data_IF_115848591559
#
_entry.id   IF_115848591559
#
_cell.length_a   1.000
_cell.length_b   1.000
_cell.length_c   1.000
_cell.angle_alpha   90.00
_cell.angle_beta   90.00
_cell.angle_gamma   90.00
#
_symmetry.space_group_name_H-M   'P 1'
#
loop_
_entity.id
_entity.type
_entity.pdbx_description
1 polymer ?
#
# COMPACT_ATOMS: atom_id res chain seq x y z
N UNK A 1 -16.86 11.48 -0.07
CA UNK A 1 -16.55 11.79 1.79
C UNK A 1 -16.13 10.77 2.52
N UNK A 2 -16.80 9.32 2.18
CA UNK A 2 -16.30 7.89 2.82
C UNK A 2 -15.08 7.48 2.03
N UNK A 3 -14.68 7.55 1.03
CA UNK A 3 -13.77 7.16 -0.01
C UNK A 3 -12.14 7.78 0.27
N UNK A 4 -12.27 8.60 0.77
CA UNK A 4 -11.13 9.41 1.13
C UNK A 4 -10.25 9.11 2.39
N UNK A 5 -11.10 8.28 3.34
CA UNK A 5 -10.43 7.63 4.28
C UNK A 5 -9.78 6.43 4.24
N UNK A 6 -10.25 5.17 3.06
CA UNK A 6 -10.23 4.35 3.16
C UNK A 6 -8.65 3.87 2.73
N UNK A 7 -7.93 5.14 1.80
CA UNK A 7 -7.21 5.54 1.00
C UNK A 7 -6.28 5.63 1.85
N UNK A 8 -6.63 6.94 2.86
CA UNK A 8 -5.84 7.73 4.23
C UNK A 8 -5.08 6.61 5.10
N UNK A 9 -5.45 5.02 5.27
CA UNK A 9 -5.26 4.44 6.17
C UNK A 9 -3.91 2.97 5.43
N UNK A 10 -4.07 3.03 4.51
CA UNK A 10 -3.33 1.98 3.72
C UNK A 10 -1.64 2.41 3.31
N UNK A 11 -1.69 3.40 2.24
CA UNK A 11 -0.87 4.06 1.76
C UNK A 11 0.26 4.88 3.16
N UNK A 12 -0.46 5.35 4.01
CA UNK A 12 0.62 5.69 4.94
C UNK A 12 1.28 5.05 5.92
N UNK A 13 0.38 3.61 6.48
CA UNK A 13 0.68 2.39 7.11
C UNK A 13 2.30 2.02 6.52
N UNK A 14 2.16 1.57 4.65
CA UNK A 14 2.95 1.44 4.15
C UNK A 14 4.39 2.14 4.45
N UNK A 15 4.34 2.92 3.84
CA UNK A 15 4.96 4.50 4.57
C UNK A 15 6.03 4.40 6.14
N UNK A 16 4.77 3.90 6.69
CA UNK A 16 5.68 3.74 8.18
C UNK A 16 6.37 2.67 8.49
N UNK A 17 5.90 0.86 7.90
CA UNK A 17 6.36 0.07 8.02
C UNK A 17 7.54 0.06 7.44
N UNK A 18 8.08 0.91 6.19
CA UNK A 18 9.12 0.78 4.95
C UNK A 18 10.19 1.90 5.51
N UNK A 19 9.80 2.92 6.61
CA UNK A 19 10.59 3.66 7.25
C UNK A 19 11.25 3.24 8.61
N UNK A 20 10.36 2.29 9.50
CA UNK A 20 10.89 1.44 10.27
C UNK A 20 11.99 0.66 9.90
N UNK A 21 11.76 -0.02 8.91
CA UNK A 21 12.73 -1.64 8.22
C UNK A 21 13.61 -0.34 7.94
N UNK A 22 13.85 0.51 7.45
CA UNK A 22 15.36 1.66 7.02
C UNK A 22 15.35 1.91 7.98
N UNK A 23 14.94 2.51 9.30
CA UNK A 23 15.99 2.50 10.32
C UNK A 23 16.28 1.63 11.01
N UNK A 24 15.32 0.26 11.45
CA UNK A 24 16.08 -1.01 12.14
C UNK A 24 17.25 -1.24 11.16
N UNK A 25 17.08 -1.62 9.88
CA UNK A 25 18.45 -2.09 8.39
C UNK A 25 19.55 -0.86 8.71
N UNK A 26 19.47 0.34 9.02
CA UNK A 26 20.31 1.05 9.76
C UNK A 26 21.10 1.20 10.65
N UNK A 27 20.28 0.67 11.79
CA UNK A 27 20.80 1.10 13.21
C UNK A 27 21.63 -0.65 13.55
N UNK A 28 21.00 -1.83 13.17
CA UNK A 28 21.64 -2.81 13.03
C UNK A 28 22.62 -3.50 12.18
N UNK A 29 22.62 -3.26 10.39
CA UNK A 29 22.88 -3.24 9.79
C UNK A 29 24.37 -1.79 9.85
N UNK A 30 24.00 -0.94 10.56
CA UNK A 30 25.44 -0.05 10.74
C UNK A 30 25.89 -0.53 11.88
N UNK A 31 25.74 -1.33 13.02
CA UNK A 31 26.92 -1.49 14.10
C UNK A 31 27.31 -2.73 13.50
N UNK A 32 26.84 -4.05 12.67
CA UNK A 32 27.59 -4.82 12.08
C UNK A 32 28.30 -4.65 10.98
N UNK A 33 28.72 -3.68 10.27
CA UNK A 33 29.46 -2.69 9.71
C UNK A 33 30.78 -2.26 10.43
N UNK A 34 30.55 -1.71 12.13
CA UNK A 34 31.68 -1.00 12.82
C UNK A 34 32.21 -2.45 13.77
N UNK A 35 31.79 -3.57 13.47
CA UNK A 35 31.46 -4.52 13.78
C UNK A 35 32.91 -5.33 12.96
N UNK A 36 32.66 -4.76 11.97
CA UNK A 36 33.49 -5.47 10.60
C UNK A 36 32.79 -7.00 9.73
N UNK A 37 31.91 -7.12 10.50
CA UNK A 37 31.35 -8.57 9.99
C UNK A 37 30.28 -8.20 8.62
N UNK A 38 29.86 -7.25 8.33
CA UNK A 38 29.53 -7.02 7.29
C UNK A 38 30.15 -5.59 6.24
N UNK A 39 30.35 -5.25 4.72
CA UNK A 39 30.67 -3.91 4.34
C UNK A 39 29.54 -3.18 4.37
N UNK A 40 29.92 -2.16 4.13
CA UNK A 40 29.10 -0.82 4.25
C UNK A 40 28.01 -0.88 2.66
N UNK A 41 29.01 -1.21 1.57
CA UNK A 41 27.87 -1.56 0.81
C UNK A 41 26.80 -2.76 0.51
N UNK A 42 26.91 -3.49 1.61
CA UNK A 42 26.07 -4.53 2.07
C UNK A 42 24.70 -3.78 2.21
N UNK A 43 25.16 -2.56 3.91
CA UNK A 43 23.79 -1.84 3.61
C UNK A 43 23.30 -0.79 2.64
N UNK A 44 23.96 -0.33 2.40
CA UNK A 44 23.51 0.63 1.30
C UNK A 44 22.85 -0.30 0.21
N UNK A 45 23.02 -1.28 -0.38
CA UNK A 45 22.46 -1.80 -1.41
C UNK A 45 21.10 -2.46 -0.42
N UNK A 46 20.82 -2.90 0.73
CA UNK A 46 19.82 -3.45 1.29
C UNK A 46 18.55 -2.31 1.28
N UNK A 47 19.12 -0.88 1.57
CA UNK A 47 18.66 0.56 1.61
C UNK A 47 17.57 0.13 0.39
N UNK A 48 18.22 0.10 -0.53
CA UNK A 48 17.55 0.14 -2.38
C UNK A 48 15.98 -1.42 -1.87
N UNK A 49 16.53 -2.47 -1.63
CA UNK A 49 15.89 -3.71 -1.74
C UNK A 49 14.48 -3.55 -0.85
N UNK A 50 14.77 -2.73 0.75
CA UNK A 50 13.84 -2.33 1.36
C UNK A 50 12.69 -1.30 0.38
N UNK A 51 13.40 -0.36 -0.30
CA UNK A 51 12.49 0.38 -1.31
C UNK A 51 11.48 -0.41 -1.83
N UNK A 52 12.48 -1.30 -3.06
CA UNK A 52 11.81 -2.31 -4.04
C UNK A 52 10.87 -3.29 -3.29
N UNK A 53 10.89 -3.57 -2.07
CA UNK A 53 10.40 -4.30 -1.66
C UNK A 53 8.60 -3.48 -1.11
N UNK A 54 8.66 -2.48 -0.77
CA UNK A 54 7.20 -1.80 -0.70
C UNK A 54 7.04 -1.06 -1.98
N UNK A 55 7.48 -1.06 -2.34
CA UNK A 55 6.76 -0.51 -3.68
C UNK A 55 5.21 -0.97 -4.66
N UNK A 56 5.80 -2.60 -4.77
CA UNK A 56 4.41 -3.57 -5.11
C UNK A 56 3.66 -3.52 -4.00
N UNK A 57 3.72 -3.53 -3.03
CA UNK A 57 2.81 -3.48 -1.49
C UNK A 57 2.42 -2.12 -1.66
N UNK A 58 2.29 -0.87 -2.30
CA UNK A 58 1.67 0.46 -2.36
C UNK A 58 0.98 0.22 -3.59
N UNK A 59 1.51 0.12 -4.79
CA UNK A 59 0.23 -0.72 -6.21
C UNK A 59 -0.44 -1.70 -5.62
N UNK A 60 -0.25 -2.45 -5.03
CA UNK A 60 -1.60 -3.39 -4.48
C UNK A 60 -2.61 -3.13 -3.24
N UNK A 61 -2.17 -2.02 -2.47
CA UNK A 61 -3.33 -1.35 -1.60
C UNK A 61 -4.01 -0.46 -3.13
N UNK A 62 -3.52 0.24 -3.83
CA UNK A 62 -4.01 1.13 -4.88
C UNK A 62 -4.96 -0.15 -5.91
N UNK A 63 -4.58 -1.01 -5.87
CA UNK A 63 -5.42 -1.58 -7.27
C UNK A 63 -6.84 -2.14 -6.33
N UNK A 64 -6.61 -2.80 -5.14
CA UNK A 64 -7.66 -3.13 -3.96
C UNK A 64 -8.63 -2.14 -3.72
N UNK A 65 -8.18 -0.87 -3.86
CA UNK A 65 -9.01 0.41 -4.23
C UNK A 65 -9.58 0.51 -5.28
N UNK A 66 -9.32 0.24 -6.28
CA UNK A 66 -9.99 0.69 -7.16
C UNK A 66 -11.03 -0.76 -7.89
N UNK A 67 -10.66 -1.77 -7.51
CA UNK A 67 -11.68 -3.26 -7.09
C UNK A 67 -12.54 -2.99 -6.64
N UNK A 68 -13.29 -2.00 -5.28
CA UNK A 68 -13.68 -1.67 -4.06
C UNK A 68 -14.53 -0.40 -5.26
N UNK A 69 -14.25 0.51 -5.74
CA UNK A 69 -14.77 1.89 -6.06
C UNK A 69 -15.51 0.88 -7.68
N UNK A 70 -14.81 -0.23 -8.27
CA UNK A 70 -15.80 -0.99 -9.34
C UNK A 70 -16.96 -1.80 -9.03
N UNK A 71 -16.61 -2.26 -8.00
CA UNK A 71 -17.89 -3.11 -6.90
C UNK A 71 -18.76 -1.95 -6.25
N UNK A 72 -18.75 -1.57 -6.23
CA UNK A 72 -19.62 -0.03 -6.02
C UNK A 72 -20.24 0.18 -7.18
N UNK A 73 -19.68 0.77 -7.98
CA UNK A 73 -19.83 1.15 -9.66
C UNK A 73 -21.20 0.11 -10.21
N UNK A 74 -20.41 -1.63 -10.02
CA UNK A 74 -21.41 -2.41 -10.53
C UNK A 74 -22.70 -2.66 -9.79
N UNK A 75 -22.80 -2.41 -8.29
CA UNK A 75 -24.24 -2.50 -7.33
C UNK A 75 -24.83 -1.41 -7.75
N UNK A 76 -24.87 -0.02 -8.00
CA UNK A 76 -25.75 1.06 -8.61
C UNK A 76 -26.25 0.52 -10.13
N UNK A 77 -25.21 0.11 -10.61
CA UNK A 77 -25.96 -0.50 -12.40
C UNK A 77 -27.04 -1.54 -12.01
N UNK A 78 -27.00 -2.45 -11.13
CA UNK A 78 -27.91 -3.82 -11.06
C UNK A 78 -28.89 -2.98 -10.17
N UNK A 79 -28.64 -2.10 -9.19
CA UNK A 79 -30.00 -1.50 -8.45
C UNK A 79 -30.55 -0.80 -10.02
N UNK A 80 -29.92 0.12 -10.12
CA UNK A 80 -30.88 0.69 -11.79
C UNK A 80 -31.84 -0.49 -12.30
N UNK A 81 -31.09 -1.17 -13.03
CA UNK A 81 -31.43 -2.47 -13.70
C UNK A 81 -33.03 -3.07 -13.08
N UNK A 82 -32.95 -3.47 -11.63
CA UNK A 82 -33.90 -3.87 -10.89
C UNK A 82 -34.92 -2.93 -10.52
N UNK A 83 -34.80 -1.96 -11.15
CA UNK A 83 -36.39 -0.43 -10.39
C UNK A 83 -37.04 -0.90 -11.36
N UNK A 84 -38.12 -0.72 -10.70
CA UNK A 84 -39.53 -1.58 -11.57
C UNK A 84 -40.01 -0.16 -11.86
N UNK A 85 -40.57 -0.15 -13.37
CA UNK A 85 -41.10 1.09 -13.93
C UNK A 85 -42.75 1.67 -12.77
N UNK A 86 -42.05 2.60 -12.64
CA UNK A 86 -43.33 3.69 -11.47
C UNK A 86 -44.34 3.96 -12.12
N UNK A 87 -44.32 4.57 -13.21
CA UNK A 87 -45.68 4.07 -14.20
C UNK A 87 -46.20 3.41 -15.24
N UNK A 88 -47.52 2.51 -14.45
CA UNK A 88 -48.63 1.57 -15.10
C UNK A 88 -49.28 2.76 -15.47
N UNK A 89 -50.14 2.80 -17.21
CA UNK A 89 -50.90 3.14 -17.99
C UNK A 89 -52.34 2.57 -16.67
#
# INVERSE_FOLDING_TARGET
MRQTILNSIFNPSIGLFGNISLALLVWYGGSNVLEGAITFGVVYAFTHYVRQFFEPLRGLADQFNQIQAALASAERIFETLDTQPTIVN
#
